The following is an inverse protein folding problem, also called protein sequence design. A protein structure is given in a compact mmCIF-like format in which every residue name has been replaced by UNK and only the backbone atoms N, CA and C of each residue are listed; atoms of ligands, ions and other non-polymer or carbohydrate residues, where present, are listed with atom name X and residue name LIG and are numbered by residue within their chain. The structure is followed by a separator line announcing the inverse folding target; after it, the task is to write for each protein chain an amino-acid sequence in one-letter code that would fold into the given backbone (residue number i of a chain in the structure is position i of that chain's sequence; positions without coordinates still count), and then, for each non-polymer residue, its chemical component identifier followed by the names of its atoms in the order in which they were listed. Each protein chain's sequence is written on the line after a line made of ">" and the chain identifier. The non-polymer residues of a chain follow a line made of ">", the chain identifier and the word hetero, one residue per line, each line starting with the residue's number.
data_IF_871924305063
#
_entry.id   IF_871924305063
#
_cell.length_a   1.000
_cell.length_b   1.000
_cell.length_c   1.000
_cell.angle_alpha   90.00
_cell.angle_beta   90.00
_cell.angle_gamma   90.00
#
_symmetry.space_group_name_H-M   'P 1'
#
loop_
_entity.id
_entity.type
_entity.pdbx_description
1 polymer ?
#
# COMPACT_ATOMS: atom_id res chain seq x y z
N UNK A 1 -17.50 28.47 -9.19
CA UNK A 1 -17.68 27.25 -10.32
C UNK A 1 -16.43 27.11 -10.73
N UNK A 2 -15.78 27.74 -11.30
CA UNK A 2 -13.97 27.03 -11.95
C UNK A 2 -13.30 26.07 -11.31
N UNK A 3 -12.65 27.06 -10.37
CA UNK A 3 -11.83 25.60 -9.03
C UNK A 3 -12.43 24.35 -8.32
N UNK A 4 -13.68 24.55 -8.42
CA UNK A 4 -14.48 23.21 -7.88
C UNK A 4 -14.34 22.22 -8.79
N UNK A 5 -14.57 22.52 -9.93
CA UNK A 5 -14.76 21.57 -10.99
C UNK A 5 -12.96 20.87 -11.27
N UNK A 6 -12.14 21.99 -10.95
CA UNK A 6 -10.79 21.53 -11.01
C UNK A 6 -10.13 20.63 -10.55
N UNK A 7 -10.92 20.82 -9.10
CA UNK A 7 -10.61 20.18 -8.02
C UNK A 7 -11.16 18.27 -7.83
N UNK A 8 -12.54 18.27 -9.03
CA UNK A 8 -13.11 17.42 -9.13
C UNK A 8 -12.12 16.38 -10.35
N UNK A 9 -11.89 17.14 -11.00
CA UNK A 9 -10.86 16.86 -12.08
C UNK A 9 -9.54 15.93 -11.92
N UNK A 10 -8.79 17.20 -10.83
CA UNK A 10 -7.70 16.39 -10.00
C UNK A 10 -7.64 15.41 -9.30
N UNK A 11 -8.94 15.17 -8.71
CA UNK A 11 -9.86 13.78 -7.58
C UNK A 11 -9.66 12.80 -9.14
N UNK A 12 -10.28 12.85 -9.77
CA UNK A 12 -10.85 12.07 -11.26
C UNK A 12 -9.51 10.90 -11.39
N UNK A 13 -8.30 12.35 -12.18
CA UNK A 13 -6.92 11.73 -12.72
C UNK A 13 -5.95 11.39 -11.81
N UNK A 14 -6.05 11.38 -10.38
CA UNK A 14 -5.29 10.91 -9.31
C UNK A 14 -5.66 9.69 -8.91
N UNK A 15 -7.14 9.23 -9.16
CA UNK A 15 -7.31 7.77 -8.73
C UNK A 15 -7.45 7.07 -10.05
N UNK A 16 -7.17 7.39 -11.65
CA UNK A 16 -7.11 6.59 -12.80
C UNK A 16 -5.72 6.56 -12.23
N UNK A 17 -4.94 7.49 -12.22
CA UNK A 17 -3.71 7.12 -12.29
C UNK A 17 -2.91 5.72 -11.25
N UNK A 18 -3.33 6.19 -10.04
CA UNK A 18 -3.14 5.47 -9.07
C UNK A 18 -3.29 4.04 -9.23
N UNK A 19 -4.63 3.58 -10.05
CA UNK A 19 -5.73 2.36 -10.67
C UNK A 19 -4.11 2.29 -11.69
N UNK A 20 -3.82 2.86 -12.49
CA UNK A 20 -2.83 2.66 -13.70
C UNK A 20 -1.66 2.00 -13.01
N UNK A 21 -0.83 2.65 -12.33
CA UNK A 21 0.06 2.55 -11.36
C UNK A 21 0.31 1.21 -11.16
N UNK A 22 -0.72 0.81 -10.22
CA UNK A 22 -1.14 -0.31 -9.46
C UNK A 22 -1.19 -1.81 -10.87
N UNK A 23 -2.23 -1.49 -11.49
CA UNK A 23 -2.29 -2.36 -12.90
C UNK A 23 -1.24 -2.92 -13.31
N UNK A 24 -0.09 -2.10 -13.91
CA UNK A 24 0.98 -1.93 -14.65
C UNK A 24 1.78 -2.77 -14.20
N UNK A 25 2.40 -1.97 -12.98
CA UNK A 25 3.26 -2.62 -12.01
C UNK A 25 3.53 -4.09 -11.24
N UNK A 26 1.81 -4.39 -11.27
CA UNK A 26 2.03 -5.81 -10.67
C UNK A 26 0.03 -6.55 -11.15
N UNK A 27 0.30 -6.87 -12.35
CA UNK A 27 -0.85 -7.05 -12.65
C UNK A 27 -1.50 -8.60 -12.41
N UNK A 28 -0.22 -9.29 -11.97
CA UNK A 28 -0.68 -11.17 -11.48
C UNK A 28 -1.66 -10.62 -10.06
N UNK A 29 -1.47 -10.39 -9.67
CA UNK A 29 -2.08 -10.02 -7.84
C UNK A 29 -3.27 -10.03 -8.12
N UNK A 30 -4.62 -10.40 -7.44
CA UNK A 30 -5.72 -9.98 -7.60
C UNK A 30 -6.03 -9.08 -6.72
N UNK A 31 -5.18 -8.23 -5.40
CA UNK A 31 -5.62 -7.46 -4.62
C UNK A 31 -5.15 -6.40 -5.66
N UNK A 32 -4.09 -6.08 -6.40
CA UNK A 32 -4.20 -5.28 -7.23
C UNK A 32 -5.08 -4.60 -8.26
N UNK A 33 -5.34 -5.84 -9.05
CA UNK A 33 -6.14 -6.12 -9.63
C UNK A 33 -7.53 -4.95 -9.51
N UNK A 34 -8.45 -6.14 -7.97
CA UNK A 34 -9.55 -5.47 -7.40
C UNK A 34 -9.31 -4.04 -6.88
N UNK A 35 -8.43 -3.35 -6.64
CA UNK A 35 -7.47 -2.35 -6.05
C UNK A 35 -7.65 -1.33 -7.48
N UNK A 36 -6.95 -1.52 -8.55
CA UNK A 36 -7.02 -0.60 -9.81
C UNK A 36 -8.56 -0.91 -10.39
N UNK A 37 -9.36 -1.77 -10.72
CA UNK A 37 -10.92 -1.55 -11.14
C UNK A 37 -11.29 -0.42 -9.99
N UNK A 38 -11.24 -0.85 -8.82
CA UNK A 38 -12.12 0.60 -7.62
C UNK A 38 -11.32 1.95 -8.10
N UNK A 39 -10.08 2.09 -8.05
CA UNK A 39 -9.77 3.54 -8.35
C UNK A 39 -10.21 4.06 -10.21
N UNK A 40 -10.81 3.09 -10.98
CA UNK A 40 -10.98 3.34 -12.38
C UNK A 40 -13.05 3.19 -11.73
N UNK A 41 -13.52 2.95 -11.75
CA UNK A 41 -14.64 3.14 -10.94
C UNK A 41 -14.87 4.56 -10.31
N UNK A 42 -14.07 4.37 -9.03
CA UNK A 42 -14.41 5.78 -8.62
C UNK A 42 -13.41 7.26 -9.15
N UNK A 43 -12.88 7.20 -10.29
CA UNK A 43 -12.62 7.77 -11.43
C UNK A 43 -14.15 8.21 -12.28
N UNK A 44 -14.77 6.95 -12.52
CA UNK A 44 -15.62 7.26 -13.79
C UNK A 44 -16.74 7.97 -12.86
N UNK A 45 -16.91 7.43 -11.64
CA UNK A 45 -17.90 7.88 -10.70
C UNK A 45 -17.64 9.76 -10.35
N UNK A 46 -16.73 9.94 -10.24
CA UNK A 46 -16.24 11.04 -10.30
C UNK A 46 -16.65 11.94 -11.34
N UNK A 47 -16.30 11.42 -12.38
CA UNK A 47 -16.49 12.47 -13.41
C UNK A 47 -17.99 11.82 -14.12
N UNK A 48 -18.90 11.20 -13.95
CA UNK A 48 -20.23 11.38 -13.64
C UNK A 48 -20.28 12.94 -12.93
N UNK A 49 -20.20 12.79 -11.83
CA UNK A 49 -20.67 14.01 -10.72
C UNK A 49 -19.89 15.45 -11.46
N UNK A 50 -18.75 15.98 -12.16
CA UNK A 50 -18.27 16.44 -13.21
C UNK A 50 -19.26 16.53 -13.85
N UNK A 51 -19.75 15.82 -14.76
CA UNK A 51 -20.56 16.01 -15.93
C UNK A 51 -21.83 16.53 -15.53
N UNK A 52 -22.69 16.33 -14.30
CA UNK A 52 -23.21 16.64 -14.13
C UNK A 52 -23.55 18.38 -14.17
N UNK A 53 -22.71 18.78 -13.89
CA UNK A 53 -22.30 20.46 -13.46
C UNK A 53 -22.30 20.90 -14.72
N UNK A 54 -21.11 20.34 -15.44
CA UNK A 54 -21.18 20.98 -17.19
C UNK A 54 -22.24 20.84 -18.13
N UNK A 55 -22.48 19.26 -18.35
CA UNK A 55 -23.47 19.02 -19.15
C UNK A 55 -24.91 18.30 -18.49
N UNK A 56 -25.86 18.83 -17.58
CA UNK A 56 -26.73 18.69 -17.02
C UNK A 56 -27.53 17.72 -17.61
N UNK A 57 -27.92 16.14 -17.16
CA UNK A 57 -28.44 15.64 -17.98
C UNK A 57 -28.94 14.72 -16.77
N UNK A 58 -30.03 13.86 -17.13
CA UNK A 58 -30.81 12.99 -16.36
C UNK A 58 -29.62 11.14 -15.82
N UNK A 59 -28.94 10.94 -17.12
CA UNK A 59 -27.95 10.13 -17.51
C UNK A 59 -26.80 10.52 -16.74
N UNK A 60 -26.20 11.54 -16.85
CA UNK A 60 -25.24 12.16 -16.28
C UNK A 60 -25.64 11.34 -14.31
N UNK A 61 -26.11 11.86 -13.94
CA UNK A 61 -26.98 12.06 -12.71
C UNK A 61 -27.15 10.76 -12.41
N UNK A 62 -28.13 10.00 -12.72
CA UNK A 62 -28.46 8.52 -13.03
C UNK A 62 -26.96 7.49 -12.58
N UNK A 63 -25.70 7.79 -14.05
CA UNK A 63 -24.80 7.06 -13.58
C UNK A 63 -24.27 7.50 -12.34
N UNK A 64 -24.03 8.92 -11.56
CA UNK A 64 -23.12 8.85 -10.67
C UNK A 64 -23.70 8.28 -9.33
N UNK A 65 -24.84 7.43 -9.10
CA UNK A 65 -25.64 6.97 -8.38
C UNK A 65 -25.02 5.28 -8.86
N UNK A 66 -25.22 5.18 -10.06
CA UNK A 66 -24.62 3.65 -10.56
C UNK A 66 -23.33 3.32 -10.52
N UNK A 67 -22.34 4.15 -10.58
CA UNK A 67 -21.17 3.79 -10.02
C UNK A 67 -21.03 4.09 -9.08
N UNK A 68 -21.07 4.54 -8.16
CA UNK A 68 -21.50 4.94 -6.36
C UNK A 68 -21.33 3.14 -5.58
N UNK A 69 -22.70 2.69 -6.31
CA UNK A 69 -22.69 1.29 -5.84
C UNK A 69 -21.71 0.39 -6.22
N UNK A 70 -21.34 0.47 -7.58
CA UNK A 70 -20.28 -0.29 -7.99
C UNK A 70 -19.10 -0.41 -6.97
N UNK A 71 -18.36 1.00 -7.05
CA UNK A 71 -17.46 1.45 -5.65
C UNK A 71 -17.34 1.00 -4.99
N UNK A 72 -18.57 0.86 -4.02
CA UNK A 72 -18.94 0.68 -2.88
C UNK A 72 -18.72 -0.83 -2.43
N UNK A 73 -19.13 -1.99 -3.98
CA UNK A 73 -19.33 -3.12 -3.99
C UNK A 73 -17.50 -3.87 -4.20
N UNK A 74 -16.51 -3.03 -5.21
CA UNK A 74 -15.45 -3.76 -4.79
C UNK A 74 -14.36 -3.42 -3.86
N UNK A 75 -14.97 -1.89 -3.12
CA UNK A 75 -14.14 -1.55 -1.56
C UNK A 75 -14.22 -2.82 -1.01
N UNK A 76 -15.35 -3.42 -0.46
CA UNK A 76 -15.51 -4.81 0.32
C UNK A 76 -14.39 -5.61 0.09
N UNK A 77 -14.95 -6.18 -1.59
CA UNK A 77 -13.96 -7.48 -1.87
C UNK A 77 -12.39 -6.87 -2.35
N UNK A 78 -11.68 -6.04 -2.50
CA UNK A 78 -10.75 -5.27 -1.64
C UNK A 78 -10.14 -5.10 -0.42
N UNK A 79 -11.26 -4.86 0.29
CA UNK A 79 -10.67 -5.02 1.63
C UNK A 79 -10.65 -6.60 2.32
N UNK A 80 -11.59 -7.35 1.76
CA UNK A 80 -11.38 -8.78 1.96
C UNK A 80 -10.08 -9.58 1.71
N UNK A 81 -9.76 -9.22 0.37
CA UNK A 81 -8.47 -9.74 0.02
C UNK A 81 -6.91 -8.95 0.82
N UNK A 82 -7.53 -7.73 0.69
CA UNK A 82 -6.49 -7.11 1.74
C UNK A 82 -5.90 -7.50 3.45
N UNK A 83 -6.96 -7.48 3.85
CA UNK A 83 -7.31 -8.82 5.30
C UNK A 83 -6.88 -9.99 5.10
N UNK A 84 -6.46 -10.64 4.11
CA UNK A 84 -6.43 -12.15 3.85
C UNK A 84 -7.60 -12.76 4.50
N UNK A 85 -9.27 -12.34 4.42
CA UNK A 85 -10.24 -12.94 4.90
C UNK A 85 -10.71 -13.43 3.94
N UNK A 86 -11.19 -14.83 3.95
CA UNK A 86 -11.95 -15.58 3.06
C UNK A 86 -13.15 -14.95 2.33
N UNK A 87 -12.86 -15.16 1.12
CA UNK A 87 -13.98 -14.27 0.20
C UNK A 87 -14.57 -15.65 -0.39
N UNK A 88 -15.82 -15.90 0.65
CA UNK A 88 -16.75 -17.28 0.07
C UNK A 88 -17.59 -16.59 -1.20
N UNK A 89 -17.85 -17.83 -1.40
CA UNK A 89 -19.30 -17.55 -3.02
C UNK A 89 -20.23 -16.85 -2.30
N UNK A 90 -20.62 -16.98 -1.50
CA UNK A 90 -21.66 -16.00 -0.51
C UNK A 90 -21.98 -14.85 -0.67
N UNK A 91 -20.70 -14.56 -0.26
CA UNK A 91 -20.36 -13.24 -0.03
C UNK A 91 -20.37 -12.62 -1.36
N UNK A 92 -19.42 -12.99 -2.73
CA UNK A 92 -18.97 -12.46 -3.74
C UNK A 92 -20.95 -12.55 -4.57
N UNK A 93 -21.67 -13.52 -4.36
CA UNK A 93 -23.26 -13.61 -4.44
C UNK A 93 -23.92 -12.21 -4.46
N UNK A 94 -23.48 -11.94 -2.48
CA UNK A 94 -24.33 -11.01 -2.30
C UNK A 94 -24.42 -9.64 -2.65
N UNK A 95 -22.74 -9.23 -2.01
CA UNK A 95 -22.33 -8.25 -2.33
C UNK A 95 -22.03 -7.91 -4.20
N UNK A 96 -21.87 -8.60 -4.88
CA UNK A 96 -21.69 -8.39 -6.43
C UNK A 96 -23.48 -8.26 -6.89
N UNK A 97 -24.29 -9.21 -6.46
CA UNK A 97 -25.53 -8.84 -7.29
C UNK A 97 -26.08 -8.09 -6.29
N UNK A 98 -26.34 -7.37 -5.46
CA UNK A 98 -26.52 -5.64 -4.83
C UNK A 98 -25.96 -5.12 -5.18
N UNK A 99 -24.40 -5.02 -5.81
CA UNK A 99 -23.93 -3.72 -6.49
C UNK A 99 -24.27 -3.81 -7.63
N UNK A 100 -24.70 -5.10 -8.62
CA UNK A 100 -25.40 -4.91 -10.27
C UNK A 100 -26.65 -4.59 -10.34
N UNK A 101 -27.11 -4.63 -9.28
CA UNK A 101 -28.89 -4.52 -9.26
C UNK A 101 -28.93 -3.01 -9.17
N UNK A 102 -28.26 -2.48 -8.00
CA UNK A 102 -28.16 -0.90 -7.75
C UNK A 102 -27.68 0.13 -8.67
N UNK A 103 -26.54 -0.54 -9.29
CA UNK A 103 -26.04 -0.08 -10.82
C UNK A 103 -27.10 0.25 -11.77
N UNK A 104 -27.76 -0.66 -11.70
CA UNK A 104 -29.13 -1.13 -12.63
C UNK A 104 -30.07 -0.30 -12.79
N UNK A 105 -30.50 -0.46 -11.41
CA UNK A 105 -31.70 0.06 -10.74
C UNK A 105 -31.85 1.31 -10.59
N UNK A 106 -30.50 1.99 -10.25
CA UNK A 106 -30.38 3.75 -10.11
C UNK A 106 -30.75 4.55 -11.63
N UNK A 107 -30.70 3.46 -12.60
CA UNK A 107 -31.23 4.25 -14.31
C UNK A 107 -32.78 4.35 -13.93
N UNK A 108 -33.61 3.70 -13.35
CA UNK A 108 -34.81 3.58 -13.33
C UNK A 108 -35.57 3.86 -11.72
N UNK A 109 -34.87 4.16 -10.86
CA UNK A 109 -35.02 3.88 -9.38
C UNK A 109 -35.59 5.87 -9.12
N UNK A 110 -33.85 6.22 -9.65
CA UNK A 110 -34.33 7.92 -9.87
C UNK A 110 -34.85 8.80 -10.73
N UNK A 111 -36.51 9.03 -10.61
CA UNK A 111 -37.50 9.64 -11.30
C UNK A 111 -37.21 11.05 -11.32
N UNK A 112 -36.80 11.31 -12.38
CA UNK A 112 -36.25 12.91 -12.87
C UNK A 112 -37.68 13.01 -13.23
N UNK A 113 -37.94 14.78 -13.51
CA UNK A 113 -39.06 15.19 -14.22
C UNK A 113 -38.43 15.57 -15.82
N UNK A 114 -39.39 15.74 -16.57
CA UNK A 114 -38.68 16.00 -17.93
C UNK A 114 -38.97 17.66 -17.88
N UNK A 115 -37.62 18.25 -17.73
CA UNK A 115 -37.33 19.46 -18.02
C UNK A 115 -36.36 19.56 -19.05
N UNK A 116 -36.04 21.38 -19.27
CA UNK A 116 -34.99 21.43 -20.07
C UNK A 116 -33.67 21.68 -19.79
N UNK A 117 -32.67 21.27 -20.35
CA UNK A 117 -31.14 21.22 -19.90
C UNK A 117 -30.90 22.08 -18.73
N UNK A 118 -31.22 23.07 -19.06
CA UNK A 118 -30.45 24.34 -18.29
C UNK A 118 -31.77 24.39 -16.67
N UNK A 119 -32.54 23.63 -16.35
CA UNK A 119 -32.67 23.58 -15.15
C UNK A 119 -32.58 22.45 -14.21
N UNK A 120 -32.38 21.51 -14.99
CA UNK A 120 -31.43 20.07 -14.20
C UNK A 120 -30.36 20.23 -13.12
N UNK A 121 -29.16 21.41 -13.60
CA UNK A 121 -28.19 21.94 -12.15
C UNK A 121 -29.04 22.37 -11.57
N UNK A 122 -29.96 23.48 -11.50
CA UNK A 122 -30.61 23.58 -10.60
C UNK A 122 -31.50 22.66 -9.62
N UNK A 123 -32.09 21.96 -10.49
CA UNK A 123 -32.86 20.66 -9.55
C UNK A 123 -31.67 19.89 -9.22
N UNK A 124 -30.43 19.37 -9.20
CA UNK A 124 -29.59 18.70 -8.87
C UNK A 124 -29.47 19.31 -7.72
N UNK A 125 -28.82 20.53 -7.22
CA UNK A 125 -28.79 21.99 -6.37
C UNK A 125 -29.82 21.27 -5.44
N UNK A 126 -31.28 21.60 -5.70
CA UNK A 126 -32.23 21.51 -5.05
C UNK A 126 -32.87 20.22 -4.43
N UNK A 127 -32.20 19.09 -5.05
CA UNK A 127 -31.77 17.37 -4.45
C UNK A 127 -33.95 17.04 -4.84
N UNK A 128 -34.35 17.46 -5.79
CA UNK A 128 -35.84 17.46 -6.24
C UNK A 128 -35.84 15.74 -6.53
N UNK A 129 -35.07 15.38 -7.50
CA UNK A 129 -34.65 13.98 -7.99
C UNK A 129 -34.71 13.01 -6.50
N UNK A 130 -34.04 13.45 -5.52
CA UNK A 130 -34.04 12.63 -4.15
C UNK A 130 -35.31 12.95 -3.74
N UNK A 131 -36.09 13.54 -3.68
CA UNK A 131 -37.76 13.97 -3.04
C UNK A 131 -38.35 13.07 -3.72
N UNK A 132 -38.37 13.18 -5.02
CA UNK A 132 -39.22 12.34 -5.93
C UNK A 132 -39.27 10.92 -5.44
N UNK A 133 -37.67 10.14 -5.73
CA UNK A 133 -37.31 9.32 -5.73
C UNK A 133 -36.65 8.50 -3.98
N UNK A 134 -37.61 9.15 -3.14
CA UNK A 134 -37.08 9.05 -1.59
C UNK A 134 -36.53 7.65 -1.10
N UNK A 135 -38.21 6.11 -1.63
CA UNK A 135 -37.55 4.95 -1.05
C UNK A 135 -37.06 4.88 -1.98
N UNK A 136 -36.54 4.71 -3.30
CA UNK A 136 -35.20 4.24 -3.87
C UNK A 136 -33.71 4.76 -3.33
N UNK A 137 -33.76 6.12 -2.98
CA UNK A 137 -32.90 6.72 -2.34
C UNK A 137 -32.28 6.03 -0.74
N UNK A 138 -33.72 5.81 0.05
CA UNK A 138 -33.05 5.43 0.96
C UNK A 138 -32.64 3.82 1.20
N UNK A 139 -33.05 2.91 0.01
CA UNK A 139 -32.95 1.90 -0.37
C UNK A 139 -31.27 1.66 -0.32
N UNK A 140 -30.57 2.71 -1.43
CA UNK A 140 -29.41 3.02 -2.04
C UNK A 140 -28.63 3.40 -1.01
N UNK A 141 -28.87 4.71 -0.23
CA UNK A 141 -27.58 5.27 1.14
C UNK A 141 -27.81 4.05 1.64
N UNK A 142 -28.86 3.41 2.64
CA UNK A 142 -28.96 2.54 3.15
C UNK A 142 -27.58 1.22 2.42
N UNK A 143 -27.23 0.47 2.00
CA UNK A 143 -26.31 -0.01 0.70
C UNK A 143 -25.31 0.52 0.24
N UNK A 144 -24.87 1.47 0.62
CA UNK A 144 -23.80 2.11 0.30
C UNK A 144 -22.91 2.40 1.38
N UNK A 145 -23.76 3.13 2.42
CA UNK A 145 -23.01 3.10 4.06
C UNK A 145 -22.48 1.94 4.56
N UNK A 146 -24.17 0.83 4.30
CA UNK A 146 -23.47 -0.11 4.97
C UNK A 146 -22.22 -1.01 4.33
N UNK A 147 -21.99 -0.77 3.10
CA UNK A 147 -20.98 -1.44 2.46
C UNK A 147 -19.73 -0.81 2.82
N UNK A 148 -19.90 0.24 3.12
CA UNK A 148 -18.84 1.27 3.58
C UNK A 148 -17.98 1.01 5.21
N UNK A 149 -19.00 1.14 6.00
CA UNK A 149 -19.07 0.27 6.95
C UNK A 149 -18.32 -0.79 7.06
N UNK A 150 -19.16 -1.62 6.48
CA UNK A 150 -18.50 -3.03 6.39
C UNK A 150 -17.70 -3.47 6.12
N UNK A 151 -16.85 -2.34 5.09
CA UNK A 151 -15.48 -1.97 4.73
C UNK A 151 -14.23 -1.72 5.12
N UNK A 152 -14.43 -0.73 6.70
CA UNK A 152 -13.95 -0.34 7.43
C UNK A 152 -13.99 -1.46 8.36
N UNK A 153 -15.23 -2.10 9.12
CA UNK A 153 -15.02 -2.56 9.71
C UNK A 153 -14.31 -4.26 9.31
N UNK A 154 -13.74 -4.22 8.40
CA UNK A 154 -13.00 -6.11 8.08
C UNK A 154 -11.53 -5.40 8.06
N UNK A 155 -11.19 -4.26 7.40
CA UNK A 155 -9.87 -3.20 7.64
C UNK A 155 -9.54 -3.27 8.92
N UNK A 156 -10.65 -2.80 10.13
CA UNK A 156 -10.32 -2.75 11.34
C UNK A 156 -10.20 -4.06 11.94
N UNK A 157 -10.38 -5.00 11.61
CA UNK A 157 -10.05 -6.45 11.89
C UNK A 157 -9.10 -7.03 11.58
N UNK A 158 -8.79 -6.62 10.14
CA UNK A 158 -7.51 -7.43 9.55
C UNK A 158 -6.27 -6.32 10.24
N UNK A 159 -6.13 -5.21 10.67
CA UNK A 159 -5.21 -4.24 11.84
C UNK A 159 -5.19 -4.63 12.93
N UNK A 160 -6.48 -5.65 13.51
CA UNK A 160 -5.99 -6.16 14.66
C UNK A 160 -5.32 -7.31 14.79
N UNK A 161 -5.74 -7.86 14.02
CA UNK A 161 -4.99 -9.60 13.36
C UNK A 161 -4.04 -9.51 13.17
N UNK A 162 -3.10 -8.05 12.45
CA UNK A 162 -2.05 -8.31 11.85
C UNK A 162 -1.13 -8.01 12.94
N UNK A 163 -1.66 -8.25 14.33
CA UNK A 163 -0.45 -7.71 15.72
C UNK A 163 0.96 -7.82 15.78
N UNK A 164 1.49 -9.13 14.92
CA UNK A 164 2.62 -10.04 14.83
C UNK A 164 3.56 -9.13 13.50
N UNK A 165 2.66 -8.88 12.72
CA UNK A 165 3.14 -8.64 11.16
C UNK A 165 3.27 -6.98 10.77
N UNK A 166 4.26 -6.08 11.29
CA UNK A 166 4.62 -5.06 11.53
C UNK A 166 4.47 -4.07 10.07
N UNK A 167 4.85 -4.59 8.97
CA UNK A 167 4.59 -4.09 7.58
C UNK A 167 3.20 -4.15 7.15
N UNK A 168 2.69 -4.80 7.44
CA UNK A 168 1.28 -5.63 6.69
C UNK A 168 0.18 -4.99 7.42
N UNK A 169 0.67 -4.56 9.15
CA UNK A 169 -0.52 -3.83 10.16
C UNK A 169 -0.09 -2.11 9.42
N UNK A 170 0.85 -1.62 9.27
CA UNK A 170 0.86 -0.44 8.77
C UNK A 170 0.41 -0.08 7.20
N UNK A 171 0.18 -0.75 6.36
CA UNK A 171 -0.21 -0.77 5.22
C UNK A 171 -1.86 -1.05 5.40
N UNK A 172 -2.43 -2.24 6.24
CA UNK A 172 -3.50 -1.99 6.97
C UNK A 172 -4.13 -0.79 6.89
N UNK A 173 -3.48 -0.01 8.59
CA UNK A 173 -3.29 0.84 8.95
C UNK A 173 -3.84 2.47 8.00
N UNK A 174 -3.04 2.45 7.25
CA UNK A 174 -2.97 3.52 6.30
C UNK A 174 -4.18 3.47 5.28
N UNK A 175 -4.43 2.49 5.09
CA UNK A 175 -5.75 2.07 3.98
C UNK A 175 -6.88 2.39 4.65
N UNK A 176 -6.99 1.79 6.45
CA UNK A 176 -8.12 2.18 7.58
C UNK A 176 -8.43 3.49 7.40
N UNK A 177 -7.08 3.89 7.50
CA UNK A 177 -7.46 6.08 7.95
C UNK A 177 -7.91 6.38 6.64
N UNK A 178 -7.36 6.03 5.24
CA UNK A 178 -7.87 6.71 4.04
C UNK A 178 -9.32 6.40 3.66
N UNK A 179 -9.89 5.36 4.02
CA UNK A 179 -11.03 5.11 3.76
C UNK A 179 -12.07 5.36 4.67
N UNK A 180 -11.39 5.40 5.54
CA UNK A 180 -12.47 5.87 7.13
C UNK A 180 -13.02 7.33 6.72
N UNK A 181 -11.86 8.09 6.37
CA UNK A 181 -11.77 9.45 6.35
C UNK A 181 -12.99 9.99 4.79
N UNK A 182 -12.52 9.08 3.85
CA UNK A 182 -13.28 9.01 2.42
C UNK A 182 -14.49 8.47 3.06
N UNK A 183 -14.99 7.61 4.04
CA UNK A 183 -16.41 7.26 3.73
C UNK A 183 -17.20 8.03 4.90
N UNK A 184 -16.52 8.96 5.88
CA UNK A 184 -16.85 9.92 6.68
C UNK A 184 -17.66 11.17 5.45
N UNK A 185 -16.65 11.54 4.70
CA UNK A 185 -17.11 12.81 4.32
C UNK A 185 -18.08 12.02 2.88
N UNK A 186 -17.97 10.88 2.37
CA UNK A 186 -19.30 10.23 1.41
C UNK A 186 -20.94 9.98 2.46
N UNK A 187 -20.54 9.24 3.38
CA UNK A 187 -22.03 9.49 4.54
C UNK A 187 -22.81 10.88 4.77
N UNK A 188 -21.34 11.79 5.39
CA UNK A 188 -21.73 12.82 5.73
C UNK A 188 -22.92 13.76 4.22
N UNK A 189 -21.86 14.03 3.07
CA UNK A 189 -22.58 14.57 1.80
C UNK A 189 -23.77 14.01 1.72
N UNK A 190 -23.38 12.91 1.37
CA UNK A 190 -24.82 11.65 0.82
C UNK A 190 -26.06 11.51 1.48
N UNK A 191 -25.36 11.09 2.94
CA UNK A 191 -27.07 11.01 3.62
C UNK A 191 -26.91 12.02 4.58
N UNK A 192 -26.51 12.79 4.92
CA UNK A 192 -26.74 13.46 6.65
C UNK A 192 -27.00 15.04 5.35
N UNK A 193 -26.56 15.90 5.15
CA UNK A 193 -26.54 16.66 4.09
C UNK A 193 -27.54 17.06 3.70
N UNK A 194 -27.96 16.38 2.94
CA UNK A 194 -29.60 15.97 2.13
C UNK A 194 -30.65 15.98 3.18
N UNK A 195 -30.72 15.09 4.30
CA UNK A 195 -31.47 14.69 5.01
C UNK A 195 -31.83 16.49 5.91
N UNK A 196 -31.03 17.25 5.78
CA UNK A 196 -31.36 18.92 6.68
C UNK A 196 -31.78 19.95 5.17
N UNK A 197 -31.61 19.64 3.86
CA UNK A 197 -31.88 19.83 2.77
C UNK A 197 -30.48 21.04 2.19
N UNK A 198 -29.45 20.66 2.21
CA UNK A 198 -28.30 21.06 2.12
C UNK A 198 -27.14 20.74 0.68
N UNK A 199 -28.48 20.10 -0.15
CA UNK A 199 -28.54 19.54 -1.69
C UNK A 199 -27.03 19.82 -1.95
N UNK A 200 -26.69 21.01 -2.27
CA UNK A 200 -25.30 21.86 -3.02
C UNK A 200 -24.25 21.75 -2.69
N UNK A 201 -24.42 21.58 -1.11
CA UNK A 201 -22.92 21.50 -0.59
C UNK A 201 -22.65 19.96 -0.26
N UNK A 202 -23.79 18.82 -0.57
CA UNK A 202 -23.57 17.91 -0.58
C UNK A 202 -22.81 17.20 -2.03
N UNK A 203 -23.36 18.21 -3.13
CA UNK A 203 -22.80 17.71 -3.96
C UNK A 203 -21.11 18.20 -4.60
N UNK A 204 -20.96 18.83 -3.72
CA UNK A 204 -19.28 19.79 -3.34
C UNK A 204 -18.58 18.58 -2.85
N UNK A 205 -18.85 18.21 -1.67
CA UNK A 205 -17.82 18.03 -0.52
C UNK A 205 -17.51 16.15 -1.01
N UNK A 206 -18.37 15.55 -2.05
CA UNK A 206 -18.46 13.96 -2.39
C UNK A 206 -17.02 14.01 -2.73
N UNK A 207 -17.02 14.05 -4.16
CA UNK A 207 -16.04 13.89 -5.32
C UNK A 207 -14.59 13.94 -4.63
N UNK A 208 -14.65 15.33 -3.80
CA UNK A 208 -13.11 16.00 -3.40
C UNK A 208 -12.66 14.61 -1.95
N UNK A 209 -13.44 14.55 -1.78
CA UNK A 209 -13.11 13.47 -0.43
C UNK A 209 -12.36 11.74 -1.20
N UNK A 210 -12.56 11.33 -2.31
CA UNK A 210 -11.43 10.33 -2.81
C UNK A 210 -10.24 10.54 -2.67
N UNK A 211 -9.50 12.15 -2.82
CA UNK A 211 -8.42 12.40 -2.32
C UNK A 211 -7.80 12.14 -0.93
N UNK A 212 -8.76 11.87 0.07
CA UNK A 212 -7.98 10.97 1.13
C UNK A 212 -7.54 9.42 0.72
N UNK A 213 -8.32 8.63 0.34
CA UNK A 213 -8.41 7.36 -0.09
C UNK A 213 -7.14 7.26 -0.98
N UNK A 214 -7.03 8.00 -2.01
CA UNK A 214 -5.83 7.94 -2.27
C UNK A 214 -4.54 8.28 -2.32
N UNK A 215 -4.32 9.50 -1.01
CA UNK A 215 -3.37 10.12 -0.57
C UNK A 215 -2.86 9.06 0.41
N UNK A 216 -3.51 7.93 1.26
CA UNK A 216 -3.22 7.41 2.47
C UNK A 216 -2.86 6.03 1.79
N UNK A 217 -3.66 5.60 0.31
CA UNK A 217 -2.59 4.57 -0.29
C UNK A 217 -1.71 4.41 -0.77
N UNK A 218 -1.59 5.97 -1.57
CA UNK A 218 0.31 6.52 -1.98
C UNK A 218 1.05 6.25 -1.12
N UNK A 219 0.59 6.34 0.19
CA UNK A 219 1.90 6.44 1.31
C UNK A 219 2.27 4.92 1.78
N UNK A 220 1.04 3.95 1.06
CA UNK A 220 0.78 2.67 2.16
C UNK A 220 1.80 1.86 1.09
N UNK A 221 1.59 2.29 -0.37
CA UNK A 221 2.41 1.72 -1.59
C UNK A 221 3.68 2.36 -0.96
N UNK A 222 4.34 3.86 -1.10
CA UNK A 222 5.51 4.03 -1.56
C UNK A 222 6.08 3.65 -0.45
N UNK A 223 5.78 3.86 1.15
CA UNK A 223 6.64 3.60 2.45
C UNK A 223 6.73 1.91 2.72
N UNK A 224 5.64 1.63 2.70
CA UNK A 224 5.29 0.42 3.15
C UNK A 224 5.41 -1.24 2.26
N UNK A 225 5.77 -0.24 0.56
CA UNK A 225 5.61 -1.42 -0.43
C UNK A 225 4.02 -2.12 -0.42
N UNK A 226 3.05 -1.63 -0.15
CA UNK A 226 1.87 -2.20 -0.63
C UNK A 226 1.81 -2.50 -2.04
N UNK A 227 0.72 -3.19 -2.08
CA UNK A 227 1.05 -4.35 -3.80
C UNK A 227 2.41 -4.72 -4.37
N UNK A 228 3.39 -4.84 -3.42
CA UNK A 228 4.65 -5.40 -3.33
C UNK A 228 5.19 -4.29 -4.67
N UNK A 229 4.95 -3.25 -5.01
CA UNK A 229 5.44 -2.04 -6.31
C UNK A 229 6.47 -0.80 -5.30
N UNK A 230 7.77 -1.52 -5.81
CA UNK A 230 8.81 -0.15 -5.76
C UNK A 230 7.97 0.56 -6.62
N UNK A 231 7.88 1.85 -6.09
CA UNK A 231 7.25 3.03 -6.53
C UNK A 231 8.15 4.10 -6.44
N UNK A 232 8.69 4.73 -7.14
CA UNK A 232 9.84 6.16 -6.43
C UNK A 232 8.58 7.45 -6.47
N UNK A 233 8.80 7.91 -5.04
CA UNK A 233 7.35 9.09 -4.97
C UNK A 233 7.96 9.95 -5.84
N UNK A 234 9.27 10.03 -6.34
CA UNK A 234 9.25 11.29 -7.19
C UNK A 234 8.31 10.83 -8.53
N UNK A 235 8.17 9.55 -8.66
CA UNK A 235 7.83 9.17 -9.95
C UNK A 235 5.48 9.84 -10.15
N UNK A 236 5.58 9.37 -8.89
CA UNK A 236 3.89 9.85 -7.95
C UNK A 236 3.71 11.14 -8.23
N UNK A 237 4.55 11.98 -8.12
CA UNK A 237 4.80 13.60 -7.64
C UNK A 237 4.09 13.92 -9.50
N UNK A 238 5.62 13.24 -9.95
CA UNK A 238 5.78 14.17 -11.40
C UNK A 238 4.50 13.53 -12.40
N UNK A 239 3.89 12.52 -12.27
CA UNK A 239 2.72 12.08 -12.93
C UNK A 239 1.45 13.01 -12.44
N UNK A 240 1.46 13.45 -11.40
CA UNK A 240 0.19 13.94 -10.65
C UNK A 240 -0.06 15.08 -11.04
N UNK A 241 1.30 15.81 -10.85
CA UNK A 241 1.32 17.02 -11.69
C UNK A 241 1.37 17.37 -13.07
N UNK A 242 1.69 16.67 -13.60
CA UNK A 242 1.39 16.56 -15.47
C UNK A 242 0.02 16.40 -15.57
N UNK A 243 -0.65 15.54 -14.68
CA UNK A 243 -1.99 15.59 -15.14
C UNK A 243 -2.76 16.48 -14.50
N UNK A 244 -2.30 17.42 -13.09
CA UNK A 244 -2.61 18.68 -13.17
C UNK A 244 -3.14 19.64 -14.20
N UNK A 245 -1.56 20.06 -14.72
CA UNK A 245 -1.43 20.62 -15.68
C UNK A 245 -1.67 20.64 -17.18
N UNK A 246 -2.10 18.97 -17.68
CA UNK A 246 -2.63 18.59 -18.32
C UNK A 246 -4.33 19.39 -18.65
N UNK A 247 -5.14 19.15 -17.45
CA UNK A 247 -6.52 19.64 -16.88
C UNK A 247 -6.22 21.36 -17.12
N UNK A 248 -5.12 22.03 -16.71
CA UNK A 248 -5.59 23.18 -16.88
C UNK A 248 -5.44 24.22 -18.10
N UNK A 249 -5.32 23.90 -19.06
CA UNK A 249 -5.94 24.47 -20.28
C UNK A 249 -7.62 24.09 -21.11
N UNK A 250 -8.23 23.05 -20.24
CA UNK A 250 -9.08 22.80 -20.95
C UNK A 250 -10.50 23.74 -19.77
N UNK A 251 -10.05 24.23 -18.95
CA UNK A 251 -10.28 25.26 -17.49
C UNK A 251 -10.44 26.80 -17.81
N UNK A 252 -9.54 26.98 -18.61
CA UNK A 252 -8.91 28.38 -19.13
C UNK A 252 -10.18 28.92 -20.18
N UNK A 253 -10.25 30.31 -19.84
CA UNK A 253 -11.36 31.17 -21.09
C UNK A 253 -10.80 31.43 -22.24
N UNK A 254 -9.41 31.75 -22.07
CA UNK A 254 -8.76 32.69 -22.68
C UNK A 254 -7.78 32.40 -23.02
N UNK A 255 -7.68 32.82 -24.53
CA UNK A 255 -6.52 31.74 -25.20
C UNK A 255 -4.82 31.92 -25.18
N UNK A 256 -4.73 33.14 -24.71
CA UNK A 256 -3.49 33.57 -24.25
C UNK A 256 -3.11 32.24 -22.59
N UNK A 257 -4.04 32.43 -21.92
CA UNK A 257 -3.86 31.24 -20.21
C UNK A 257 -3.66 29.96 -21.33
N UNK A 258 -4.30 29.65 -22.10
CA UNK A 258 -4.73 28.21 -22.95
C UNK A 258 -2.89 27.98 -23.77
N UNK A 259 -2.30 28.75 -24.25
CA UNK A 259 -1.03 28.87 -24.50
C UNK A 259 0.29 28.68 -23.79
N UNK A 260 -0.09 29.44 -22.96
CA UNK A 260 0.39 29.98 -21.53
C UNK A 260 0.29 28.50 -21.06
N UNK A 261 -0.70 28.03 -20.34
CA UNK A 261 -0.77 26.85 -20.11
C UNK A 261 -0.28 25.50 -20.48
N UNK A 262 -0.73 25.61 -22.07
CA UNK A 262 0.01 24.32 -22.71
C UNK A 262 1.44 24.30 -23.04
N UNK A 263 1.80 25.72 -23.12
CA UNK A 263 3.91 25.98 -23.08
C UNK A 263 4.28 25.11 -21.43
N UNK A 264 3.69 25.38 -20.25
CA UNK A 264 3.92 24.85 -19.15
C UNK A 264 3.95 23.57 -19.09
N UNK A 265 2.56 23.08 -19.38
CA UNK A 265 2.45 21.79 -19.35
C UNK A 265 3.83 20.76 -20.49
N UNK A 266 4.15 21.36 -21.66
CA UNK A 266 5.33 20.44 -22.41
C UNK A 266 6.73 20.72 -21.47
N UNK A 267 7.17 22.23 -21.25
CA UNK A 267 7.97 22.10 -19.91
C UNK A 267 8.23 21.41 -18.70
N UNK A 268 6.96 20.91 -18.35
CA UNK A 268 6.71 20.06 -17.11
C UNK A 268 7.10 18.68 -17.24
N UNK A 269 6.38 18.27 -18.89
CA UNK A 269 6.67 16.81 -19.26
C UNK A 269 8.15 16.77 -19.57
N UNK A 270 8.63 17.60 -19.94
CA UNK A 270 10.24 17.72 -20.41
C UNK A 270 11.08 17.52 -18.84
N UNK A 271 10.76 18.33 -17.84
CA UNK A 271 11.60 18.11 -16.83
C UNK A 271 11.05 17.00 -15.77
N UNK A 272 9.94 16.65 -15.86
CA UNK A 272 9.56 15.46 -15.67
C UNK A 272 10.00 14.04 -16.22
N UNK A 273 10.32 13.87 -17.21
CA UNK A 273 11.23 12.87 -17.90
C UNK A 273 12.48 13.20 -17.36
N UNK A 274 13.47 13.95 -17.55
CA UNK A 274 14.67 13.78 -16.57
C UNK A 274 14.80 13.33 -15.28
N UNK A 275 13.59 14.03 -14.08
CA UNK A 275 13.61 13.55 -13.17
C UNK A 275 13.02 11.74 -13.03
N UNK A 276 12.25 11.50 -13.95
CA UNK A 276 12.20 10.32 -13.65
C UNK A 276 13.50 9.47 -14.49
N UNK A 277 13.96 9.77 -15.04
CA UNK A 277 15.21 9.02 -15.54
C UNK A 277 16.19 8.86 -14.43
N UNK A 278 16.43 10.15 -14.03
CA UNK A 278 17.49 10.08 -12.80
C UNK A 278 17.14 9.57 -11.73
N UNK A 279 15.99 9.34 -11.61
CA UNK A 279 15.23 8.36 -10.47
C UNK A 279 15.39 7.02 -10.60
N UNK A 280 15.59 6.65 -11.55
CA UNK A 280 15.42 5.34 -11.71
C UNK A 280 16.62 4.59 -12.20
N UNK A 281 17.63 5.88 -12.57
CA UNK A 281 19.08 5.74 -11.87
C UNK A 281 19.62 5.33 -10.43
N UNK A 282 19.37 5.76 -10.30
CA UNK A 282 19.73 6.14 -8.45
C UNK A 282 19.04 4.79 -7.96
N UNK A 283 17.93 4.92 -8.07
CA UNK A 283 16.77 2.94 -7.51
C UNK A 283 18.26 1.85 -8.25
N UNK A 284 18.37 1.47 -9.31
CA UNK A 284 19.43 1.14 -10.07
C UNK A 284 20.47 0.65 -9.19
N UNK A 285 21.38 1.73 -8.70
CA UNK A 285 22.56 1.91 -7.97
C UNK A 285 22.37 1.15 -6.78
N UNK A 286 21.28 1.59 -6.00
CA UNK A 286 20.62 1.57 -4.12
C UNK A 286 20.65 -0.12 -4.03
N UNK A 287 20.06 -1.30 -5.75
CA UNK A 287 19.45 -2.14 -6.16
C UNK A 287 20.79 -2.72 -6.16
N UNK A 288 21.87 -2.48 -6.65
CA UNK A 288 23.32 -2.96 -7.46
C UNK A 288 24.15 -3.35 -5.78
N UNK A 289 24.42 -1.88 -5.02
CA UNK A 289 24.54 -1.54 -3.66
C UNK A 289 24.29 -2.79 -2.76
N UNK A 290 22.48 -3.06 -2.52
CA UNK A 290 22.12 -3.84 -1.69
C UNK A 290 22.98 -5.12 -1.81
N UNK A 291 22.87 -5.52 -3.36
CA UNK A 291 23.37 -6.85 -3.86
C UNK A 291 24.52 -7.34 -3.17
N UNK A 292 25.96 -6.08 -3.57
CA UNK A 292 26.64 -6.21 -2.87
C UNK A 292 27.26 -6.06 -1.63
N UNK A 293 26.23 -5.39 -0.93
CA UNK A 293 26.25 -5.63 0.51
C UNK A 293 25.90 -7.13 0.83
N UNK A 294 24.78 -7.28 0.25
CA UNK A 294 24.63 -9.01 1.14
C UNK A 294 25.92 -9.54 0.58
N UNK A 295 26.29 -9.82 -0.69
CA UNK A 295 27.32 -10.56 -1.33
C UNK A 295 28.83 -10.85 0.01
N UNK A 296 29.31 -9.04 0.19
CA UNK A 296 29.79 -9.41 1.46
C UNK A 296 29.61 -9.61 2.73
N UNK A 297 28.48 -9.19 3.00
CA UNK A 297 28.02 -10.09 4.63
C UNK A 297 28.07 -11.63 4.58
N UNK A 298 27.46 -12.21 3.73
CA UNK A 298 27.88 -13.93 3.22
C UNK A 298 29.39 -14.21 3.13
N UNK A 299 30.11 -13.62 2.66
CA UNK A 299 31.90 -13.39 2.68
C UNK A 299 32.02 -13.30 3.80
N UNK A 300 32.01 -12.53 4.37
CA UNK A 300 32.51 -12.27 5.67
C UNK A 300 31.86 -13.79 7.11
N UNK A 301 30.60 -13.26 6.53
CA UNK A 301 29.78 -14.45 7.91
C UNK A 301 30.63 -16.24 7.58
N UNK A 302 30.96 -16.62 5.93
CA UNK A 302 31.70 -17.72 5.48
C UNK A 302 33.31 -17.38 6.40
N UNK A 303 34.11 -16.17 6.29
CA UNK A 303 35.32 -16.07 6.63
C UNK A 303 35.07 -16.21 8.64
N UNK A 304 34.64 -16.08 9.16
CA UNK A 304 34.16 -15.65 10.13
C UNK A 304 34.39 -17.15 10.99
N UNK A 305 32.39 -17.94 10.19
CA UNK A 305 33.05 -19.82 10.44
C UNK A 305 34.01 -20.11 10.03
N UNK A 306 35.02 -19.54 9.12
CA UNK A 306 36.26 -20.64 8.92
C UNK A 306 37.23 -20.36 9.90
N UNK A 307 37.00 -18.50 10.62
CA UNK A 307 38.58 -18.23 11.30
C UNK A 307 37.68 -18.92 12.74
N UNK A 308 36.84 -18.83 13.34
CA UNK A 308 36.32 -20.32 14.47
C UNK A 308 36.38 -21.62 14.37
N UNK A 309 36.60 -21.97 13.16
CA UNK A 309 36.92 -23.69 13.26
C UNK A 309 38.41 -23.89 13.34
N UNK A 310 39.09 -22.82 12.40
CA UNK A 310 40.59 -22.64 12.55
C UNK A 310 41.27 -22.32 14.19
N UNK A 311 40.72 -21.51 14.94
CA UNK A 311 40.78 -21.39 16.08
C UNK A 311 40.17 -22.75 17.30
N UNK A 312 39.51 -22.88 16.82
CA UNK A 312 38.42 -24.30 17.58
C UNK A 312 40.21 -25.76 17.18
N UNK A 313 40.51 -25.57 15.89
CA UNK A 313 41.55 -26.59 15.91
C UNK A 313 42.35 -26.60 16.45
N UNK A 314 42.96 -25.20 16.61
CA UNK A 314 44.08 -25.09 17.37
C UNK A 314 44.05 -24.99 18.91
N UNK A 315 43.37 -24.49 19.46
CA UNK A 315 42.71 -24.76 20.98
C UNK A 315 42.94 -26.24 21.10
N UNK A 316 42.62 -27.07 20.25
CA UNK A 316 42.10 -28.83 20.27
C UNK A 316 43.75 -29.21 20.17
N UNK A 317 44.73 -28.73 19.52
CA UNK A 317 45.81 -29.42 18.80
C UNK A 317 46.79 -28.56 20.54
N UNK A 318 46.33 -27.61 20.45
CA UNK A 318 47.18 -27.05 21.83
C UNK A 318 46.95 -27.76 23.41
N UNK A 319 45.57 -28.31 23.53
CA UNK A 319 45.09 -29.11 24.37
C UNK A 319 45.65 -30.48 24.60
N UNK A 320 46.10 -31.14 23.15
CA UNK A 320 46.50 -32.32 23.10
C UNK A 320 48.36 -32.51 23.42
N UNK A 321 49.14 -31.43 23.10
CA UNK A 321 50.12 -30.46 23.07
C UNK A 321 50.40 -31.04 24.46
N UNK A 322 49.60 -30.43 25.45
CA UNK A 322 49.66 -30.16 26.95
C UNK A 322 49.57 -31.68 27.38
N UNK A 323 48.38 -32.57 26.76
CA UNK A 323 48.33 -34.16 27.00
C UNK A 323 49.70 -34.85 27.18
N UNK A 324 50.18 -34.19 26.07
CA UNK A 324 51.77 -35.04 25.36
C UNK A 324 52.88 -34.44 26.32
N UNK A 325 52.72 -33.23 26.92
CA UNK A 325 53.92 -32.69 27.50
C UNK A 325 53.28 -33.38 28.93
N UNK A 326 52.71 -32.97 29.69
CA UNK A 326 52.04 -33.74 31.01
C UNK A 326 52.46 -34.71 31.56
N UNK A 327 52.22 -36.30 30.25
CA UNK A 327 52.68 -37.59 30.39
C UNK A 327 54.23 -37.98 30.21
N UNK A 328 54.99 -36.58 29.09
CA UNK A 328 55.95 -37.01 28.56
C UNK A 328 57.04 -36.61 30.53
N UNK A 329 56.77 -35.50 30.58
CA UNK A 329 57.69 -35.07 31.98
C UNK A 329 57.11 -35.63 33.02
N UNK A 330 55.55 -36.43 33.36
CA UNK A 330 55.39 -37.09 34.41
C UNK A 330 56.15 -38.70 33.55
N UNK A 331 56.66 -39.27 32.91
CA UNK A 331 57.28 -40.54 32.72
C UNK A 331 58.74 -39.98 32.96
N UNK A 332 59.44 -39.03 32.75
CA UNK A 332 60.47 -38.46 33.78
C UNK A 332 61.16 -38.39 34.88
N UNK A 333 60.42 -38.00 35.27
CA UNK A 333 60.34 -38.12 36.36
C UNK A 333 60.35 -38.98 37.33
N UNK A 334 58.88 -39.70 36.62
CA UNK A 334 59.12 -41.12 37.22
C UNK A 334 60.40 -42.51 36.73
N UNK A 335 60.85 -41.95 35.71
CA UNK A 335 62.19 -42.26 35.26
C UNK A 335 63.32 -42.28 36.71
N UNK A 336 63.18 -40.97 36.84
CA UNK A 336 64.53 -40.05 37.51
C UNK A 336 63.90 -40.47 39.28
N UNK A 337 62.85 -41.15 39.49
CA UNK A 337 62.22 -41.53 40.86
C UNK A 337 63.12 -42.68 41.33
N UNK A 338 62.69 -43.89 40.23
CA UNK A 338 63.09 -45.17 39.95
C UNK A 338 64.84 -45.21 40.32
N UNK A 339 65.07 -44.46 38.98
CA UNK A 339 67.14 -44.46 39.35
C UNK A 339 67.53 -43.80 40.68
N UNK A 340 66.31 -42.96 41.25
CA UNK A 340 66.57 -42.82 42.74
C UNK A 340 66.86 -43.89 43.48
N UNK A 341 65.71 -44.48 43.52
CA UNK A 341 65.40 -46.19 44.01
C UNK A 341 66.05 -47.09 43.79
N UNK A 342 66.63 -47.03 42.67
CA UNK A 342 67.75 -48.15 42.46
C UNK A 342 69.15 -47.74 42.83
N UNK A 343 69.65 -46.83 43.24
CA UNK A 343 71.04 -46.57 43.68
C UNK A 343 70.46 -46.37 45.21
N UNK A 344 69.69 -46.35 45.59
CA UNK A 344 69.07 -46.52 47.06
C UNK A 344 69.71 -48.09 47.40
N UNK A 345 68.63 -48.75 47.00
CA UNK A 345 69.12 -50.48 46.88
C UNK A 345 70.06 -50.77 46.81
N UNK A 346 71.13 -50.23 45.67
CA UNK A 346 72.60 -50.78 45.34
C UNK A 346 73.42 -50.32 46.40
N UNK A 347 73.45 -49.24 46.99
CA UNK A 347 73.82 -48.43 48.15
C UNK A 347 73.63 -49.60 49.21
N UNK A 348 72.53 -49.90 49.27
CA UNK A 348 71.90 -50.65 50.82
C UNK A 348 72.63 -52.13 51.06
N UNK A 349 73.18 -52.68 49.39
CA UNK A 349 73.49 -54.14 49.11
C UNK A 349 74.91 -54.52 48.78
N UNK A 350 75.66 -53.35 48.69
CA UNK A 350 77.01 -53.51 48.98
C UNK A 350 77.97 -54.06 50.10
N UNK A 351 78.25 -55.11 50.16
CA UNK A 351 78.87 -55.59 51.33
C UNK A 351 79.87 -54.90 52.12
N UNK A 352 80.35 -54.92 53.22
CA UNK A 352 81.23 -54.28 53.48
C UNK A 352 82.07 -55.44 53.40
N UNK A 353 83.11 -54.64 53.06
CA UNK A 353 84.34 -55.93 52.54
C UNK A 353 85.23 -55.41 54.13
N UNK A 354 85.39 -56.53 54.50
CA UNK A 354 86.29 -56.50 55.93
C UNK A 354 87.97 -56.18 55.43
N UNK A 355 88.39 -55.20 55.82
CA UNK A 355 89.67 -54.44 55.92
C UNK A 355 90.90 -55.59 56.77
N UNK A 356 91.76 -55.67 56.49
CA UNK A 356 92.66 -56.76 56.95
C UNK A 356 93.83 -56.04 56.41
#
# INVERSE_FOLDING_TARGET
>A
MPILNTIILIAASCNLFLGFVVLFRAPKRRLNLLFGIFCFICCLWILANFFVFVYPSAFWLQSTYSFGALAASIAIFWALDLTNDKITKVKVIIFGALGIFFFIASYFGFKMPQLTEGDLSRLYASGIEVKNSLPFFICYITYVSGAILYAIFLLAKGYRQSRNQDILKKQIGYVLIGITLNGLFIITASLVLPLFGFYALSSVLDSPSSLFLVGFSTIAITRYRLFEIKVLLTEILVVLMGLLLLILPFVMETIEMIIFTTGLFLAFCFCGYLLIKGAIKESQQKEILEQKVKERTQELEAAKNLAEQKTAEAIARKDELERFYRLTVGRELKMIDLKKRIKELETKNTPATPLN
#
